data_IF_009590423541
#
_entry.id   IF_009590423541
#
_cell.length_a   1.000
_cell.length_b   1.000
_cell.length_c   1.000
_cell.angle_alpha   90.00
_cell.angle_beta   90.00
_cell.angle_gamma   90.00
#
_symmetry.space_group_name_H-M   'P 1'
#
loop_
_entity.id
_entity.type
_entity.pdbx_description
1 polymer ?
#
# COMPACT_ATOMS: atom_id res chain seq x y z
N UNK A 1 -2.72 -0.72 -28.92
CA UNK A 1 -3.41 -1.90 -27.68
C UNK A 1 -4.87 -2.58 -28.34
N UNK A 2 -4.59 -3.61 -28.13
CA UNK A 2 -6.05 -4.18 -28.45
C UNK A 2 -7.28 -3.03 -27.18
N UNK A 3 -8.39 -2.79 -28.41
CA UNK A 3 -9.46 -2.35 -27.16
C UNK A 3 -9.69 -3.10 -26.05
N UNK A 4 -9.50 -2.32 -24.90
CA UNK A 4 -9.62 -3.02 -23.47
C UNK A 4 -11.05 -1.48 -23.19
N UNK A 5 -11.44 -2.81 -22.06
CA UNK A 5 -12.81 -1.70 -22.24
C UNK A 5 -12.02 -0.53 -21.19
N UNK A 6 -12.92 0.14 -20.36
CA UNK A 6 -12.61 1.26 -19.51
C UNK A 6 -11.94 0.12 -18.07
N UNK A 7 -13.26 -0.72 -17.70
CA UNK A 7 -12.31 -1.55 -16.73
C UNK A 7 -11.46 -2.60 -16.45
N UNK A 8 -10.73 -2.95 -18.04
CA UNK A 8 -9.61 -3.69 -18.11
C UNK A 8 -8.64 -3.03 -17.62
N UNK A 9 -8.52 -1.97 -18.95
CA UNK A 9 -7.48 -0.89 -18.83
C UNK A 9 -7.57 -0.21 -16.98
N UNK A 10 -8.13 0.11 -16.54
CA UNK A 10 -8.17 0.38 -15.08
C UNK A 10 -7.18 -0.76 -14.17
N UNK A 11 -7.79 -1.84 -14.48
CA UNK A 11 -6.79 -2.98 -13.40
C UNK A 11 -5.85 -3.43 -13.77
N UNK A 12 -5.65 -3.10 -15.35
CA UNK A 12 -4.06 -3.46 -15.79
C UNK A 12 -3.41 -2.00 -14.94
N UNK A 13 -4.29 -0.64 -15.65
CA UNK A 13 -3.04 0.46 -14.78
C UNK A 13 -2.97 -0.07 -13.59
N UNK A 14 -3.86 0.40 -12.37
CA UNK A 14 -3.85 -0.09 -11.26
C UNK A 14 -2.82 -1.14 -10.86
N UNK A 15 -2.73 -2.47 -11.47
CA UNK A 15 -1.82 -2.92 -10.86
C UNK A 15 -0.48 -2.91 -11.39
N UNK A 16 0.09 -2.33 -12.77
CA UNK A 16 1.30 -1.60 -12.98
C UNK A 16 1.93 -0.81 -11.96
N UNK A 17 0.89 0.55 -12.01
CA UNK A 17 1.01 1.34 -10.52
C UNK A 17 1.79 0.73 -9.55
N UNK A 18 1.12 -0.23 -8.92
CA UNK A 18 1.42 -1.34 -7.94
C UNK A 18 2.68 -2.08 -8.02
N UNK A 19 3.33 -2.26 -9.07
CA UNK A 19 4.45 -3.02 -9.65
C UNK A 19 5.35 -1.90 -9.73
N UNK A 20 5.53 -0.41 -9.71
CA UNK A 20 6.29 0.14 -9.87
C UNK A 20 6.81 0.27 -11.29
N UNK A 21 5.86 -0.09 -11.98
CA UNK A 21 5.74 0.41 -13.67
C UNK A 21 4.71 1.64 -14.07
N UNK A 22 4.98 2.59 -13.30
CA UNK A 22 4.23 3.71 -13.31
C UNK A 22 4.16 4.58 -14.69
N UNK A 23 5.17 4.80 -15.19
CA UNK A 23 5.91 5.10 -16.54
C UNK A 23 4.07 4.66 -17.57
N UNK A 24 3.85 2.77 -17.74
CA UNK A 24 3.29 2.31 -18.55
C UNK A 24 1.84 2.44 -17.79
N UNK A 25 1.73 2.45 -16.74
CA UNK A 25 0.38 2.62 -15.70
C UNK A 25 -0.31 3.79 -16.07
N UNK A 26 0.32 4.90 -16.22
CA UNK A 26 -0.14 6.31 -16.45
C UNK A 26 -1.03 6.05 -17.95
N UNK A 27 -0.65 5.18 -18.93
CA UNK A 27 -1.21 5.48 -20.65
C UNK A 27 -1.99 4.78 -20.17
N UNK A 28 -2.43 3.32 -19.46
CA UNK A 28 -4.07 2.54 -19.24
C UNK A 28 -4.76 3.49 -18.34
N UNK A 29 -4.38 4.16 -17.41
CA UNK A 29 -5.21 4.82 -16.57
C UNK A 29 -5.54 6.17 -17.07
N UNK A 30 -4.80 6.52 -17.85
CA UNK A 30 -5.66 7.79 -19.03
C UNK A 30 -6.52 7.19 -19.96
N UNK A 31 -6.17 6.08 -20.52
CA UNK A 31 -7.23 5.57 -21.41
C UNK A 31 -8.20 4.94 -20.65
N UNK A 32 -8.54 4.61 -19.65
CA UNK A 32 -9.67 4.43 -18.31
C UNK A 32 -10.52 5.68 -18.36
N UNK A 33 -9.99 6.58 -17.93
CA UNK A 33 -10.30 7.67 -17.36
C UNK A 33 -10.94 8.70 -18.59
N UNK A 34 -10.30 8.90 -19.70
CA UNK A 34 -10.88 9.28 -20.73
C UNK A 34 -12.24 8.35 -20.99
N UNK A 35 -12.42 7.54 -20.86
CA UNK A 35 -13.68 6.90 -21.41
C UNK A 35 -14.44 6.70 -20.00
N UNK A 36 -13.96 7.36 -19.18
CA UNK A 36 -15.36 7.60 -17.89
C UNK A 36 -14.90 7.00 -16.71
N UNK A 37 -14.14 6.09 -16.76
CA UNK A 37 -13.81 5.36 -15.27
C UNK A 37 -13.58 6.27 -14.20
N UNK A 38 -14.24 6.13 -12.92
CA UNK A 38 -13.82 7.53 -12.06
C UNK A 38 -12.53 7.24 -10.98
N UNK A 39 -12.33 5.82 -11.00
CA UNK A 39 -11.36 5.37 -10.28
C UNK A 39 -9.59 5.95 -10.94
N UNK A 40 -10.00 5.25 -12.14
CA UNK A 40 -8.81 4.92 -13.22
C UNK A 40 -8.54 6.61 -13.31
N UNK A 41 -9.50 7.58 -13.31
CA UNK A 41 -9.05 9.31 -13.38
C UNK A 41 -8.56 9.68 -12.17
N UNK A 42 -9.17 9.35 -10.96
CA UNK A 42 -8.29 9.74 -9.64
C UNK A 42 -6.83 9.06 -9.42
N UNK A 43 -6.91 7.60 -9.36
CA UNK A 43 -5.80 7.68 -9.91
C UNK A 43 -4.40 7.89 -11.11
N UNK A 44 -4.93 8.32 -12.00
CA UNK A 44 -4.42 9.27 -13.03
C UNK A 44 -3.78 10.28 -12.49
N UNK A 45 -4.62 11.64 -11.74
CA UNK A 45 -4.65 12.47 -11.10
C UNK A 45 -3.90 12.57 -10.32
N UNK A 46 -3.41 11.43 -9.43
CA UNK A 46 -2.70 11.40 -8.31
C UNK A 46 -1.16 10.98 -8.84
N UNK A 47 -0.72 10.11 -9.79
CA UNK A 47 0.33 9.82 -10.20
C UNK A 47 0.92 11.40 -11.23
N UNK A 48 -0.20 11.63 -11.56
CA UNK A 48 0.59 13.32 -12.69
C UNK A 48 0.88 14.07 -11.49
N UNK A 49 -0.04 14.61 -10.44
CA UNK A 49 0.47 15.08 -9.47
C UNK A 49 1.97 14.97 -9.07
N UNK A 50 2.35 13.75 -8.62
CA UNK A 50 3.30 12.73 -7.92
C UNK A 50 4.53 13.18 -8.71
N UNK A 51 4.51 13.40 -10.16
CA UNK A 51 5.21 13.18 -11.00
C UNK A 51 6.31 14.71 -11.44
N UNK A 52 5.12 15.57 -11.09
CA UNK A 52 5.20 17.22 -11.50
C UNK A 52 5.48 17.80 -10.20
N UNK A 53 6.25 17.10 -9.43
CA UNK A 53 6.99 17.96 -7.84
C UNK A 53 6.55 19.41 -7.62
N UNK A 54 6.71 20.53 -8.97
CA UNK A 54 6.65 21.74 -8.92
C UNK A 54 5.60 22.25 -8.80
N UNK A 55 4.65 21.91 -8.76
CA UNK A 55 2.89 22.35 -8.93
C UNK A 55 2.56 20.93 -8.30
N UNK A 56 2.08 21.15 -6.65
CA UNK A 56 1.06 20.44 -5.80
C UNK A 56 0.10 19.61 -6.58
N UNK A 57 -0.95 20.31 -7.48
CA UNK A 57 -1.66 20.04 -8.20
C UNK A 57 -1.83 20.55 -9.64
N UNK A 58 -1.29 19.48 -10.81
CA UNK A 58 -1.50 20.93 -12.42
C UNK A 58 -2.73 20.79 -12.80
N UNK A 59 -2.93 21.76 -13.52
CA UNK A 59 -4.03 21.35 -14.17
C UNK A 59 -4.50 20.83 -14.62
N UNK A 60 -3.67 19.48 -15.12
CA UNK A 60 -4.29 18.26 -15.73
C UNK A 60 -4.95 17.23 -14.76
N UNK A 61 -4.42 17.46 -13.56
CA UNK A 61 -4.46 16.44 -12.36
C UNK A 61 -5.80 16.90 -11.59
N UNK A 62 -6.13 18.49 -11.59
CA UNK A 62 -7.27 19.16 -11.60
C UNK A 62 -8.52 18.77 -12.10
N UNK A 63 -8.28 18.79 -13.74
CA UNK A 63 -9.85 18.24 -14.15
C UNK A 63 -9.97 16.68 -14.27
N UNK A 64 -8.88 15.53 -14.11
CA UNK A 64 -9.34 14.42 -13.74
C UNK A 64 -9.53 14.27 -12.39
N UNK A 65 -8.93 14.69 -11.15
CA UNK A 65 -10.32 14.57 -9.91
C UNK A 65 -11.26 15.09 -10.00
N UNK A 66 -11.70 16.05 -11.18
CA UNK A 66 -13.13 16.70 -11.05
C UNK A 66 -13.82 15.60 -11.56
N UNK A 67 -13.24 14.84 -12.76
CA UNK A 67 -14.04 13.97 -12.93
C UNK A 67 -13.99 12.68 -12.57
N UNK A 68 -13.46 12.60 -11.79
CA UNK A 68 -13.50 11.47 -10.90
C UNK A 68 -14.58 11.48 -9.91
N UNK A 69 -14.08 12.89 -9.23
CA UNK A 69 -15.31 12.61 -8.19
C UNK A 69 -16.73 13.20 -8.79
N UNK A 70 -17.01 13.45 -9.80
CA UNK A 70 -18.49 13.81 -10.71
C UNK A 70 -18.77 12.06 -10.78
N UNK A 71 -17.78 11.61 -11.13
CA UNK A 71 -18.37 9.78 -11.24
C UNK A 71 -18.19 9.19 -10.05
N UNK A 72 -18.44 9.88 -8.80
CA UNK A 72 -18.91 8.97 -8.02
C UNK A 72 -17.22 8.45 -7.32
N UNK A 73 -16.23 8.99 -7.23
CA UNK A 73 -14.88 8.22 -6.86
C UNK A 73 -14.69 9.16 -5.25
N UNK A 74 -14.83 8.55 -4.63
CA UNK A 74 -15.06 9.02 -3.19
C UNK A 74 -13.66 9.92 -2.25
N UNK A 75 -12.60 9.10 -2.94
CA UNK A 75 -11.10 9.49 -2.70
C UNK A 75 -10.99 11.22 -3.69
N UNK A 76 -11.46 11.13 -4.59
CA UNK A 76 -11.22 12.15 -5.57
C UNK A 76 -12.17 13.78 -4.85
N UNK A 77 -13.60 13.22 -4.32
CA UNK A 77 -14.12 14.03 -3.64
C UNK A 77 -13.53 14.45 -2.09
N UNK A 78 -13.12 13.70 -1.80
CA UNK A 78 -12.18 14.04 -0.17
C UNK A 78 -10.27 14.88 -0.95
N UNK A 79 -9.99 14.68 -1.79
CA UNK A 79 -8.99 15.43 -1.93
C UNK A 79 -9.45 16.84 -2.49
N UNK A 80 -10.80 16.90 -3.09
CA UNK A 80 -11.15 18.45 -3.65
C UNK A 80 -11.18 19.34 -2.21
N UNK A 81 -12.05 18.74 -1.78
CA UNK A 81 -12.30 19.49 -0.33
C UNK A 81 -11.20 19.74 0.56
N UNK A 82 -10.57 18.91 1.18
CA UNK A 82 -9.00 18.97 1.80
C UNK A 82 -8.17 19.53 1.43
N UNK A 83 -7.97 19.40 -0.48
CA UNK A 83 -6.54 19.37 -0.72
C UNK A 83 -7.00 20.56 -2.19
N UNK A 84 -8.01 20.71 -2.33
CA UNK A 84 -8.60 21.59 -3.50
C UNK A 84 -8.24 23.13 -3.33
N UNK A 85 -7.08 23.88 -3.15
CA UNK A 85 -7.28 25.17 -2.69
C UNK A 85 -7.32 26.09 -4.06
N UNK A 86 -7.20 25.76 -4.95
CA UNK A 86 -7.39 26.42 -6.35
C UNK A 86 -8.72 25.99 -6.80
N UNK A 87 -9.84 25.66 -6.10
CA UNK A 87 -11.01 25.70 -5.91
C UNK A 87 -11.91 26.60 -4.93
N UNK A 88 -12.76 27.20 -5.21
CA UNK A 88 -13.49 28.70 -4.67
C UNK A 88 -14.19 27.54 -3.52
N UNK A 89 -13.91 28.45 -1.83
CA UNK A 89 -14.58 27.95 -1.01
C UNK A 89 -15.81 26.70 -1.02
N UNK A 90 -16.79 27.95 -2.03
CA UNK A 90 -18.13 27.00 -2.23
C UNK A 90 -18.03 25.75 -2.09
N UNK A 91 -17.19 25.73 -3.57
CA UNK A 91 -16.99 24.19 -4.21
C UNK A 91 -16.72 23.11 -3.26
N UNK A 92 -15.56 23.49 -2.71
CA UNK A 92 -15.45 22.81 -1.38
C UNK A 92 -15.92 22.63 -0.51
N UNK A 93 -17.23 23.00 0.08
CA UNK A 93 -17.75 23.16 0.97
C UNK A 93 -19.07 21.83 0.07
N UNK A 94 -19.39 21.90 -1.27
CA UNK A 94 -20.24 20.89 -1.79
C UNK A 94 -19.63 19.97 -1.71
N UNK A 95 -18.19 19.59 -2.57
CA UNK A 95 -17.75 18.33 -2.23
C UNK A 95 -17.54 17.63 -1.44
N UNK A 96 -17.34 18.62 -0.07
CA UNK A 96 -17.23 18.28 1.51
C UNK A 96 -18.55 17.55 1.94
N UNK A 97 -19.91 17.46 1.46
CA UNK A 97 -21.44 17.35 1.56
C UNK A 97 -21.50 15.94 0.48
N UNK A 98 -21.00 16.36 -0.68
CA UNK A 98 -21.13 14.64 -1.57
C UNK A 98 -19.83 13.34 -0.95
N UNK A 99 -18.96 13.99 -0.54
CA UNK A 99 -18.49 12.72 0.20
C UNK A 99 -18.90 12.40 1.57
N UNK A 100 -19.68 13.51 1.99
CA UNK A 100 -20.31 12.53 3.43
C UNK A 100 -21.55 11.89 3.41
N UNK A 101 -22.15 12.06 2.24
CA UNK A 101 -23.17 11.46 1.46
C UNK A 101 -22.75 10.26 0.70
N UNK A 102 -21.87 10.39 0.03
CA UNK A 102 -21.26 8.90 -0.16
C UNK A 102 -20.31 7.91 0.88
N UNK A 103 -20.14 8.20 1.69
CA UNK A 103 -19.87 7.86 2.64
C UNK A 103 -21.00 7.23 3.75
N UNK A 104 -22.24 8.04 3.77
CA UNK A 104 -23.26 7.60 4.54
C UNK A 104 -23.58 6.26 3.88
N UNK A 105 -24.12 6.60 2.26
CA UNK A 105 -24.58 5.15 1.24
C UNK A 105 -23.76 3.64 1.57
N UNK A 106 -21.93 4.29 1.68
CA UNK A 106 -21.19 3.09 1.47
C UNK A 106 -21.38 2.21 2.95
N UNK A 107 -22.15 3.04 4.14
CA UNK A 107 -22.60 2.24 5.33
C UNK A 107 -23.03 0.86 5.37
N UNK A 108 -24.14 1.23 4.38
CA UNK A 108 -25.20 0.12 4.03
C UNK A 108 -24.29 -1.22 3.64
N UNK A 109 -23.50 -1.15 2.56
CA UNK A 109 -22.55 -2.48 1.86
C UNK A 109 -21.58 -2.61 2.99
N UNK A 110 -20.53 -1.20 3.50
CA UNK A 110 -19.19 -1.74 3.80
C UNK A 110 -19.14 -0.68 5.29
N UNK A 111 -19.77 -1.19 6.35
CA UNK A 111 -20.05 -0.20 7.79
C UNK A 111 -18.40 -0.05 8.04
N UNK A 112 -17.92 -0.77 8.30
CA UNK A 112 -16.09 -1.26 8.85
C UNK A 112 -15.35 0.29 7.84
N UNK A 113 -15.77 0.10 6.60
CA UNK A 113 -14.69 1.20 6.02
C UNK A 113 -15.59 2.47 5.49
N UNK A 114 -16.78 2.72 6.08
CA UNK A 114 -17.86 3.89 6.16
C UNK A 114 -17.53 4.24 7.75
N UNK A 115 -17.22 3.52 8.49
CA UNK A 115 -16.92 4.16 9.68
C UNK A 115 -15.48 4.59 10.07
N UNK A 116 -14.89 4.30 8.99
CA UNK A 116 -13.40 4.66 9.11
C UNK A 116 -12.93 5.70 8.72
N UNK A 117 -14.11 5.86 7.17
CA UNK A 117 -13.93 6.93 6.13
C UNK A 117 -14.98 8.19 7.22
N UNK A 118 -15.75 7.84 8.26
CA UNK A 118 -16.29 9.35 8.71
C UNK A 118 -15.55 9.94 10.00
N UNK A 119 -14.47 8.67 10.67
CA UNK A 119 -13.14 9.27 11.69
C UNK A 119 -12.49 9.92 10.97
N UNK A 120 -12.25 9.60 9.50
CA UNK A 120 -11.57 10.92 8.89
C UNK A 120 -12.09 12.35 8.73
N UNK A 121 -13.38 12.25 8.33
CA UNK A 121 -14.43 12.84 8.13
C UNK A 121 -14.26 14.16 9.24
N UNK A 122 -14.42 13.70 10.45
CA UNK A 122 -15.02 14.24 11.90
C UNK A 122 -13.20 14.78 12.34
N UNK A 123 -12.50 14.19 11.91
CA UNK A 123 -11.41 14.01 12.70
C UNK A 123 -10.72 16.04 13.25
N UNK A 124 -10.83 16.59 12.07
CA UNK A 124 -10.52 18.07 12.29
C UNK A 124 -11.38 18.68 13.12
N UNK A 125 -12.60 18.82 12.77
CA UNK A 125 -13.78 19.65 13.40
C UNK A 125 -14.68 19.12 14.71
N UNK A 126 -14.67 17.52 14.89
CA UNK A 126 -15.12 16.89 15.97
C UNK A 126 -14.18 15.44 16.50
N UNK A 127 -13.16 16.17 17.05
CA UNK A 127 -12.50 14.81 17.46
C UNK A 127 -13.32 13.54 18.49
N UNK A 128 -14.33 13.72 18.86
CA UNK A 128 -15.09 12.71 20.20
C UNK A 128 -15.79 11.89 18.82
N UNK A 129 -16.40 13.08 17.98
CA UNK A 129 -17.21 11.72 17.17
C UNK A 129 -16.21 11.33 16.03
N UNK A 130 -14.85 11.74 15.55
CA UNK A 130 -14.16 10.58 15.17
C UNK A 130 -13.69 9.79 15.85
N UNK A 131 -13.62 9.52 16.91
CA UNK A 131 -12.52 8.51 17.99
C UNK A 131 -13.85 7.76 18.23
N UNK A 132 -15.08 7.86 18.26
CA UNK A 132 -16.27 7.05 18.69
C UNK A 132 -16.41 6.21 16.59
N UNK A 133 -16.59 6.72 15.92
CA UNK A 133 -16.60 6.04 14.54
C UNK A 133 -15.29 5.53 14.41
N UNK A 134 -13.94 5.94 14.60
CA UNK A 134 -12.53 4.20 14.95
C UNK A 134 -12.35 3.58 15.65
N UNK A 135 -13.62 3.93 16.76
CA UNK A 135 -13.62 2.80 17.74
C UNK A 135 -14.36 1.26 16.84
N UNK A 136 -15.80 1.92 16.08
CA UNK A 136 -16.71 1.38 15.40
C UNK A 136 -15.54 0.50 14.26
N UNK A 137 -15.01 1.31 13.55
CA UNK A 137 -14.23 0.81 12.87
C UNK A 137 -13.24 -0.26 13.15
N UNK A 138 -12.72 -0.36 14.24
CA UNK A 138 -11.79 -1.17 14.83
C UNK A 138 -12.30 -2.37 15.56
N UNK A 139 -13.85 -2.09 16.36
CA UNK A 139 -14.54 -3.07 16.11
C UNK A 139 -14.95 -3.99 15.36
N UNK A 140 -14.83 -3.62 14.52
CA UNK A 140 -15.12 -4.52 12.77
C UNK A 140 -13.83 -5.05 12.59
N UNK A 141 -12.44 -5.16 13.11
CA UNK A 141 -11.30 -5.06 12.81
C UNK A 141 -10.83 -4.73 11.09
N UNK A 142 -11.36 -3.63 10.93
CA UNK A 142 -10.58 -2.93 9.95
C UNK A 142 -9.48 -2.27 9.96
N UNK A 143 -8.43 -2.70 9.18
CA UNK A 143 -7.27 -2.53 9.43
C UNK A 143 -6.59 -1.24 9.32
N UNK A 144 -7.07 -0.30 8.53
CA UNK A 144 -6.55 1.09 8.13
C UNK A 144 -7.20 1.84 9.75
N UNK A 145 -8.11 1.72 10.27
CA UNK A 145 -8.95 2.00 11.43
C UNK A 145 -7.82 0.99 12.81
N UNK A 146 -7.37 0.46 12.54
CA UNK A 146 -6.29 -0.42 13.89
C UNK A 146 -4.67 0.53 13.61
N UNK A 147 -4.76 0.46 12.09
CA UNK A 147 -3.44 1.23 11.87
C UNK A 147 -3.34 3.01 12.53
N UNK A 148 -4.80 3.57 12.36
CA UNK A 148 -4.61 4.70 13.12
C UNK A 148 -5.07 5.25 14.44
N UNK A 149 -5.34 3.89 14.87
CA UNK A 149 -5.82 4.12 16.26
C UNK A 149 -4.25 3.65 16.92
N UNK A 150 -3.32 2.72 16.45
CA UNK A 150 -2.20 2.64 17.01
C UNK A 150 -1.38 3.89 16.70
N UNK A 151 -1.34 4.61 15.82
CA UNK A 151 -0.36 5.82 15.44
C UNK A 151 -1.00 6.66 16.60
N UNK A 152 -2.05 6.94 16.95
CA UNK A 152 -2.80 7.95 17.96
C UNK A 152 -2.45 7.80 19.14
N UNK A 153 -2.33 6.47 19.51
CA UNK A 153 -1.34 6.07 20.77
C UNK A 153 -0.03 6.31 20.84
N UNK A 154 0.27 6.05 20.02
CA UNK A 154 2.01 6.46 19.62
C UNK A 154 2.39 7.95 19.51
N UNK A 155 1.22 8.67 19.88
CA UNK A 155 1.19 10.17 19.51
C UNK A 155 0.65 10.66 21.74
N UNK A 156 0.40 10.01 21.98
CA UNK A 156 -0.30 10.08 23.25
C UNK A 156 -2.03 10.30 23.32
N UNK A 157 -2.75 9.43 22.39
CA UNK A 157 -4.06 9.75 22.25
C UNK A 157 -4.09 8.49 23.79
N UNK A 158 -4.93 8.51 24.84
CA UNK A 158 -5.50 7.26 25.53
C UNK A 158 -4.70 8.12 27.18
N UNK A 159 -5.23 7.09 28.13
CA UNK A 159 -4.36 7.36 29.47
C UNK A 159 -3.55 5.75 29.69
N UNK A 160 -2.18 6.09 30.27
CA UNK A 160 -1.39 4.80 30.06
C UNK A 160 -0.66 5.44 31.56
N UNK A 161 -0.81 4.62 32.53
CA UNK A 161 -0.59 5.32 33.48
C UNK A 161 1.08 4.72 34.29
N UNK A 162 1.27 3.67 33.54
CA UNK A 162 2.47 3.01 34.02
C UNK A 162 3.67 2.94 32.58
N UNK A 163 4.74 3.09 33.14
CA UNK A 163 5.65 3.75 32.18
C UNK A 163 6.29 2.54 30.73
N UNK A 164 5.77 3.01 29.71
CA UNK A 164 6.01 1.82 28.69
C UNK A 164 4.90 1.32 28.23
N UNK A 165 3.81 1.57 28.36
CA UNK A 165 1.88 0.95 28.74
C UNK A 165 1.42 1.19 27.34
N UNK A 166 1.67 2.47 27.34
CA UNK A 166 1.49 3.50 25.76
C UNK A 166 2.11 2.66 24.56
N UNK A 167 3.36 2.18 24.72
CA UNK A 167 4.17 1.49 23.76
C UNK A 167 3.39 0.35 23.47
N UNK A 168 3.70 -0.79 24.54
CA UNK A 168 2.73 -1.73 24.88
C UNK A 168 1.11 -1.70 24.04
N UNK A 169 0.42 -1.18 24.34
CA UNK A 169 -0.64 -0.79 23.70
C UNK A 169 -0.53 -0.48 21.87
N UNK A 170 -0.07 0.99 21.39
CA UNK A 170 0.36 0.82 19.95
C UNK A 170 0.59 -0.57 19.64
N UNK A 171 1.74 -1.51 20.21
CA UNK A 171 2.38 -2.37 19.31
C UNK A 171 1.34 -3.76 19.64
N UNK A 172 0.60 -3.66 20.43
CA UNK A 172 -0.80 -4.90 20.59
C UNK A 172 -1.75 -4.45 19.18
N UNK A 173 -2.28 -2.82 19.39
CA UNK A 173 -3.06 -2.65 18.18
C UNK A 173 -2.37 -2.91 16.75
N UNK A 174 -1.05 -2.50 16.83
CA UNK A 174 -0.15 -3.02 15.21
C UNK A 174 -0.27 -4.52 14.77
N UNK A 175 -0.11 -5.32 15.91
CA UNK A 175 -0.11 -6.53 15.68
C UNK A 175 -1.25 -7.02 14.95
N UNK A 176 -2.64 -6.47 15.95
CA UNK A 176 -4.16 -6.41 15.62
C UNK A 176 -4.32 -6.47 14.34
N UNK A 177 -3.52 -5.28 13.86
CA UNK A 177 -3.90 -4.91 12.34
C UNK A 177 -3.16 -5.84 11.46
N UNK A 178 -1.78 -6.22 11.76
CA UNK A 178 -0.63 -7.05 10.91
C UNK A 178 -1.65 -8.31 10.64
N UNK A 179 -2.39 -8.88 11.45
CA UNK A 179 -3.38 -10.31 11.56
C UNK A 179 -4.35 -10.23 10.82
N UNK A 180 -4.35 -9.24 10.50
CA UNK A 180 -5.76 -9.43 9.08
C UNK A 180 -5.29 -9.60 7.77
N UNK A 181 -4.20 -9.52 7.28
CA UNK A 181 -2.89 -9.56 6.50
C UNK A 181 -2.91 -7.98 5.96
N UNK A 182 -3.44 -7.36 6.51
CA UNK A 182 -2.93 -5.91 5.72
C UNK A 182 -1.74 -5.44 5.95
N UNK A 183 -0.54 -5.63 4.62
CA UNK A 183 0.58 -5.39 4.19
C UNK A 183 1.37 -4.06 4.83
N UNK A 184 0.62 -2.77 5.00
CA UNK A 184 0.95 -1.71 5.26
C UNK A 184 0.94 -2.21 7.10
N UNK A 185 0.01 -2.64 7.72
CA UNK A 185 0.40 -2.92 9.17
C UNK A 185 1.44 -3.98 9.74
N UNK A 186 1.71 -5.15 8.32
CA UNK A 186 2.83 -6.35 8.38
C UNK A 186 3.75 -5.53 8.45
N UNK A 187 3.99 -4.37 7.47
CA UNK A 187 5.33 -3.76 7.52
C UNK A 187 5.83 -2.90 8.81
N UNK A 188 5.14 -2.26 8.91
CA UNK A 188 5.24 -1.67 10.32
C UNK A 188 5.41 -2.52 11.86
N UNK A 189 4.86 -3.59 11.56
CA UNK A 189 5.02 -4.58 12.38
C UNK A 189 6.48 -5.46 13.06
N UNK A 190 6.86 -5.32 11.16
CA UNK A 190 8.45 -5.64 11.23
C UNK A 190 8.71 -4.45 11.47
N UNK A 191 9.18 -3.57 11.30
CA UNK A 191 10.06 -2.45 11.53
C UNK A 191 9.77 -2.26 13.43
N UNK A 192 8.53 -2.30 13.94
CA UNK A 192 8.82 -2.45 15.28
C UNK A 192 9.41 -3.97 15.65
N UNK A 193 9.32 -4.73 15.65
CA UNK A 193 10.24 -5.84 15.95
C UNK A 193 11.83 -5.32 15.87
N UNK A 194 12.18 -5.33 14.86
CA UNK A 194 13.74 -4.81 14.29
C UNK A 194 14.16 -3.36 15.10
N UNK A 195 13.41 -2.55 15.46
CA UNK A 195 13.46 -1.70 16.54
C UNK A 195 14.09 -2.37 17.46
N UNK A 196 13.20 -3.76 18.00
CA UNK A 196 13.26 -4.13 19.50
C UNK A 196 14.05 -5.43 19.52
N UNK A 197 15.42 -5.54 18.42
CA UNK A 197 16.23 -6.56 18.11
C UNK A 197 15.53 -8.07 18.14
N UNK A 198 13.83 -7.65 18.29
CA UNK A 198 13.38 -8.72 17.63
C UNK A 198 12.80 -9.74 16.36
N UNK A 199 14.53 -9.84 15.73
CA UNK A 199 14.62 -10.00 14.02
C UNK A 199 14.25 -11.47 14.17
N UNK A 200 14.00 -12.80 14.92
CA UNK A 200 13.36 -14.32 15.16
C UNK A 200 11.89 -14.02 14.56
N UNK A 201 11.38 -12.84 15.64
CA UNK A 201 10.06 -12.71 15.50
C UNK A 201 9.64 -11.89 13.88
N UNK A 202 10.55 -10.95 13.58
CA UNK A 202 10.47 -9.85 12.41
C UNK A 202 10.56 -10.98 11.16
N UNK A 203 11.61 -11.68 11.13
CA UNK A 203 11.71 -12.90 10.00
C UNK A 203 10.77 -13.91 9.69
N UNK A 204 9.19 -14.30 10.77
CA UNK A 204 8.13 -14.99 10.84
C UNK A 204 7.65 -14.15 9.77
N UNK A 205 7.38 -12.72 10.30
CA UNK A 205 6.06 -11.62 10.02
C UNK A 205 6.67 -11.31 8.03
N UNK A 206 8.13 -11.53 7.83
CA UNK A 206 8.36 -11.20 6.76
C UNK A 206 8.40 -12.36 5.38
N UNK A 207 7.85 -13.50 6.22
CA UNK A 207 7.70 -14.79 5.56
C UNK A 207 5.66 -15.06 5.16
N UNK A 208 5.04 -13.79 6.42
CA UNK A 208 3.52 -13.82 6.21
C UNK A 208 3.40 -12.71 5.23
N UNK A 209 4.56 -11.56 5.20
CA UNK A 209 4.54 -10.83 3.70
C UNK A 209 4.63 -11.24 2.05
N UNK A 210 5.27 -12.30 2.46
CA UNK A 210 6.00 -12.98 1.10
C UNK A 210 4.19 -13.58 0.71
N UNK A 211 3.98 -14.16 1.90
CA UNK A 211 2.48 -14.97 1.63
C UNK A 211 1.60 -14.39 1.32
N UNK A 212 1.17 -13.18 1.55
CA UNK A 212 0.22 -12.21 1.15
C UNK A 212 0.39 -11.13 -0.14
N UNK A 213 1.41 -11.92 -1.49
CA UNK A 213 1.72 -10.97 -1.99
C UNK A 213 2.50 -9.65 -2.09
N UNK A 214 3.11 -9.22 -1.08
CA UNK A 214 4.18 -8.36 -0.93
C UNK A 214 5.09 -8.36 -1.70
N UNK A 215 5.02 -7.64 -2.83
CA UNK A 215 6.13 -7.03 -3.94
C UNK A 215 7.63 -7.37 -3.17
N UNK A 216 7.43 -6.04 -2.32
CA UNK A 216 8.95 -4.98 -1.50
C UNK A 216 9.29 -6.59 -0.46
N UNK A 217 8.66 -7.62 0.23
CA UNK A 217 8.89 -8.47 1.02
C UNK A 217 9.99 -9.86 0.13
N UNK A 218 9.27 -9.61 -1.30
CA UNK A 218 10.32 -10.59 -2.19
C UNK A 218 11.35 -10.04 -2.07
N UNK A 219 11.96 -8.83 -2.35
CA UNK A 219 13.58 -8.10 -2.64
C UNK A 219 13.96 -8.51 -0.86
N UNK A 220 13.43 -8.31 -0.45
CA UNK A 220 14.02 -8.20 1.11
C UNK A 220 14.37 -9.98 2.03
N UNK A 221 13.06 -10.60 1.47
CA UNK A 221 13.27 -11.88 1.87
C UNK A 221 14.68 -12.88 0.75
N UNK A 222 14.69 -12.05 -0.30
CA UNK A 222 16.07 -12.91 -1.41
C UNK A 222 17.11 -12.27 -0.72
N UNK A 223 17.23 -11.16 -0.21
CA UNK A 223 18.61 -10.37 0.52
C UNK A 223 18.93 -10.88 2.20
N UNK A 224 17.94 -11.52 2.76
CA UNK A 224 18.09 -12.40 3.54
C UNK A 224 18.98 -13.79 3.40
N UNK A 225 18.09 -14.45 2.19
CA UNK A 225 18.59 -15.51 2.20
C UNK A 225 19.55 -15.73 1.23
N UNK A 226 20.36 -14.55 0.84
CA UNK A 226 21.74 -14.51 0.05
C UNK A 226 22.37 -14.65 0.88
N UNK A 227 22.31 -14.00 2.55
CA UNK A 227 23.15 -14.35 3.95
C UNK A 227 23.73 -13.16 4.01
N UNK A 228 23.87 -12.44 3.19
CA UNK A 228 24.57 -10.94 2.86
C UNK A 228 23.69 -10.09 4.18
N UNK A 229 22.89 -10.58 5.11
CA UNK A 229 22.39 -9.48 6.28
C UNK A 229 22.72 -9.84 7.62
N UNK A 230 23.66 -8.54 7.93
CA UNK A 230 23.95 -9.17 9.21
C UNK A 230 23.15 -9.05 10.68
N UNK A 231 22.14 -8.47 10.76
CA UNK A 231 21.09 -8.32 11.26
C UNK A 231 20.21 -9.65 11.46
N UNK A 232 19.87 -10.40 10.41
CA UNK A 232 19.19 -11.43 10.55
C UNK A 232 20.98 -12.85 10.32
N UNK A 233 21.59 -12.90 10.76
CA UNK A 233 22.72 -13.76 10.37
C UNK A 233 22.15 -15.49 11.11
N UNK A 234 21.01 -15.47 11.77
CA UNK A 234 20.42 -16.92 12.56
C UNK A 234 19.50 -17.32 11.05
N UNK A 235 19.28 -17.26 10.14
CA UNK A 235 18.89 -17.47 8.80
C UNK A 235 20.10 -17.68 8.44
N UNK A 236 19.47 -19.53 7.86
CA UNK A 236 20.70 -20.00 7.36
C UNK A 236 20.37 -19.41 5.59
N UNK A 237 21.73 -19.08 4.78
CA UNK A 237 21.49 -19.13 3.43
C UNK A 237 20.74 -20.31 2.68
N UNK A 238 19.94 -19.87 2.02
CA UNK A 238 19.05 -20.50 0.87
C UNK A 238 19.52 -20.37 -0.25
N UNK A 239 20.48 -19.61 -1.13
CA UNK A 239 20.78 -19.41 -2.73
C UNK A 239 19.58 -19.58 -3.49
N UNK A 240 18.89 -20.94 -3.24
CA UNK A 240 17.98 -21.63 -4.17
C UNK A 240 16.74 -19.89 -4.51
N UNK A 241 16.76 -20.47 -3.14
CA UNK A 241 14.95 -19.67 -2.15
C UNK A 241 15.50 -17.82 -2.83
N UNK A 242 16.97 -17.47 -2.44
CA UNK A 242 17.33 -16.23 -2.91
C UNK A 242 17.02 -15.67 -3.91
N UNK A 243 17.88 -16.74 -4.99
CA UNK A 243 17.35 -16.43 -6.87
C UNK A 243 15.93 -16.05 -6.72
N UNK A 244 15.30 -17.29 -6.62
CA UNK A 244 13.71 -17.31 -6.76
C UNK A 244 12.91 -16.02 -6.41
N UNK A 245 13.32 -15.65 -5.18
CA UNK A 245 12.65 -14.48 -4.65
C UNK A 245 13.03 -13.17 -5.31
N UNK A 246 14.33 -13.04 -5.63
CA UNK A 246 14.89 -12.09 -6.52
C UNK A 246 14.18 -11.92 -8.01
N UNK A 247 14.21 -12.93 -8.84
CA UNK A 247 14.18 -13.18 -9.91
C UNK A 247 12.77 -13.05 -10.21
N UNK A 248 11.45 -13.24 -9.59
CA UNK A 248 10.40 -13.35 -9.57
C UNK A 248 9.80 -11.78 -9.11
N UNK A 249 10.69 -10.63 -7.98
CA UNK A 249 10.59 -9.31 -7.61
C UNK A 249 11.13 -8.55 -9.07
N UNK A 250 12.25 -9.01 -9.78
CA UNK A 250 12.92 -8.57 -11.35
C UNK A 250 11.69 -8.44 -12.23
N UNK A 251 11.53 -9.27 -12.38
CA UNK A 251 9.86 -9.80 -13.58
C UNK A 251 8.97 -8.96 -13.24
N UNK A 252 8.37 -8.60 -12.14
CA UNK A 252 7.07 -8.27 -11.56
C UNK A 252 7.45 -6.52 -11.43
N UNK A 253 9.05 -6.26 -10.83
CA UNK A 253 8.90 -4.79 -10.60
C UNK A 253 8.98 -4.54 -11.50
N UNK A 254 8.92 -3.33 -12.01
CA UNK A 254 9.72 -1.48 -12.90
C UNK A 254 10.54 -1.22 -11.55
N UNK A 255 11.46 -0.42 -12.56
CA UNK A 255 12.49 0.70 -11.86
C UNK A 255 11.89 1.85 -12.03
N UNK A 256 10.65 2.25 -11.96
CA UNK A 256 10.32 3.81 -12.26
C UNK A 256 10.11 4.29 -11.01
N UNK A 257 9.91 3.90 -9.97
CA UNK A 257 9.77 3.72 -8.73
C UNK A 257 10.74 2.72 -8.11
N UNK A 258 11.90 3.32 -6.27
CA UNK A 258 12.58 2.45 -5.82
C UNK A 258 13.59 1.73 -6.81
N UNK A 259 14.18 2.33 -7.72
CA UNK A 259 15.22 1.94 -8.60
C UNK A 259 16.60 1.64 -7.89
N UNK A 260 16.63 2.04 -7.00
CA UNK A 260 18.03 1.69 -5.92
C UNK A 260 18.02 0.08 -5.62
N UNK A 261 16.60 -0.22 -4.89
CA UNK A 261 15.93 -1.73 -4.90
C UNK A 261 16.21 -2.85 -5.84
N UNK A 262 15.34 -2.12 -6.79
CA UNK A 262 16.09 -2.70 -8.38
C UNK A 262 17.19 -3.17 -8.59
N UNK A 263 17.94 -2.34 -8.70
CA UNK A 263 19.39 -2.11 -9.14
C UNK A 263 19.95 -2.99 -8.40
N UNK A 264 19.90 -3.20 -6.43
CA UNK A 264 20.42 -3.73 -5.76
C UNK A 264 20.22 -5.34 -5.90
N UNK A 265 18.90 -5.39 -5.99
CA UNK A 265 17.94 -7.03 -6.32
C UNK A 265 19.17 -7.51 -7.92
N UNK A 266 18.90 -6.73 -8.97
CA UNK A 266 20.01 -7.05 -10.16
C UNK A 266 21.34 -7.59 -9.68
N UNK A 267 22.16 -7.19 -8.96
CA UNK A 267 23.53 -7.42 -8.65
C UNK A 267 23.54 -8.44 -7.53
N UNK A 268 22.58 -8.78 -6.57
CA UNK A 268 22.80 -9.72 -5.93
C UNK A 268 22.10 -10.97 -6.37
N UNK A 269 21.18 -11.45 -7.52
CA UNK A 269 20.56 -11.96 -8.51
C UNK A 269 21.94 -12.63 -8.81
N UNK A 270 22.54 -11.57 -9.88
CA UNK A 270 23.99 -11.80 -10.56
C UNK A 270 24.85 -12.72 -9.76
N UNK A 271 25.37 -12.26 -8.49
CA UNK A 271 26.39 -12.82 -7.63
C UNK A 271 26.22 -14.06 -6.99
N UNK A 272 24.70 -14.26 -6.97
CA UNK A 272 24.04 -15.68 -6.32
C UNK A 272 23.62 -16.53 -7.79
N UNK A 273 23.67 -16.28 -8.80
CA UNK A 273 23.53 -17.18 -10.16
C UNK A 273 25.07 -17.59 -10.72
N UNK A 274 26.36 -16.84 -10.10
CA UNK A 274 27.71 -17.32 -10.17
C UNK A 274 27.57 -18.73 -9.50
N UNK A 275 27.26 -18.63 -8.19
CA UNK A 275 27.14 -19.33 -6.94
C UNK A 275 26.69 -21.04 -7.03
N UNK A 276 25.50 -20.89 -7.86
CA UNK A 276 24.57 -22.64 -7.87
C UNK A 276 24.95 -22.86 -9.57
N UNK A 277 25.19 -23.94 -9.20
CA UNK A 277 25.36 -24.84 -10.48
C UNK A 277 23.86 -25.55 -11.32
N UNK A 278 24.00 -25.26 -12.38
CA UNK A 278 22.53 -25.66 -13.03
C UNK A 278 21.25 -25.91 -12.74
N UNK A 279 21.62 -27.28 -11.75
CA UNK A 279 20.68 -28.28 -11.35
C UNK A 279 19.83 -27.39 -10.10
N UNK A 280 20.41 -26.41 -9.37
CA UNK A 280 19.93 -25.69 -8.62
C UNK A 280 19.39 -24.39 -9.04
N UNK A 281 19.74 -24.21 -10.26
CA UNK A 281 19.19 -22.58 -10.87
C UNK A 281 17.79 -23.32 -11.23
N UNK A 282 17.91 -24.80 -11.86
CA UNK A 282 16.43 -25.10 -11.97
C UNK A 282 15.53 -25.41 -10.62
N UNK A 283 16.02 -25.49 -9.86
CA UNK A 283 14.91 -25.50 -8.81
C UNK A 283 14.29 -24.56 -8.16
N UNK A 284 15.59 -22.81 -8.31
CA UNK A 284 15.02 -22.12 -7.83
C UNK A 284 14.05 -21.44 -8.90
N UNK A 285 13.94 -21.47 -9.95
CA UNK A 285 13.06 -21.19 -11.33
C UNK A 285 11.40 -22.26 -11.21
N UNK A 286 11.60 -23.29 -10.55
CA UNK A 286 10.23 -24.12 -10.26
C UNK A 286 9.70 -23.35 -9.06
N UNK A 287 10.40 -22.77 -7.61
CA UNK A 287 10.55 -21.91 -6.81
C UNK A 287 9.06 -20.67 -7.41
N UNK A 288 10.06 -20.41 -8.35
CA UNK A 288 9.92 -19.08 -8.56
C UNK A 288 8.19 -18.98 -9.41
N UNK A 289 8.16 -19.78 -10.69
CA UNK A 289 7.14 -20.43 -11.27
C UNK A 289 5.79 -20.79 -10.00
N UNK A 290 5.96 -21.55 -8.95
CA UNK A 290 5.14 -22.12 -8.19
C UNK A 290 4.53 -20.59 -7.36
N UNK A 291 6.04 -19.54 -6.84
CA UNK A 291 5.06 -18.69 -6.15
C UNK A 291 4.08 -17.15 -7.13
N UNK A 292 4.47 -17.26 -8.52
CA UNK A 292 3.77 -16.96 -9.47
C UNK A 292 2.42 -17.34 -10.13
N UNK A 293 2.71 -18.56 -10.00
CA UNK A 293 1.09 -19.38 -10.16
C UNK A 293 0.03 -19.01 -8.77
N UNK A 294 0.70 -18.88 -7.74
CA UNK A 294 -0.08 -18.82 -6.37
C UNK A 294 -1.01 -17.68 -6.02
N UNK A 295 -0.28 -16.16 -6.32
CA UNK A 295 -0.91 -14.96 -6.47
C UNK A 295 0.05 -14.04 -6.73
N UNK A 296 -0.99 -12.85 -7.39
CA UNK A 296 -0.24 -11.75 -7.99
C UNK A 296 0.75 -10.88 -6.68
N UNK A 297 2.02 -10.67 -7.30
CA UNK A 297 2.69 -9.77 -6.26
C UNK A 297 2.19 -7.97 -6.61
N UNK A 298 2.56 -7.14 -5.79
CA UNK A 298 2.43 -5.88 -5.81
C UNK A 298 2.90 -5.47 -4.40
N UNK A 299 3.04 -4.22 -4.63
CA UNK A 299 3.35 -2.78 -3.70
C UNK A 299 1.89 -2.59 -2.87
N UNK A 300 1.35 -2.49 -1.51
CA UNK A 300 0.48 -2.19 -0.93
C UNK A 300 0.66 -0.40 -0.48
N UNK A 301 0.40 0.55 -1.10
CA UNK A 301 0.52 1.73 -1.04
C UNK A 301 -1.09 2.17 -0.53
N UNK A 302 -1.17 3.60 -0.23
CA UNK A 302 -2.72 4.26 0.31
C UNK A 302 -3.90 4.57 -1.27
N UNK A 303 -3.05 3.99 -2.02
CA UNK A 303 -4.01 4.05 -3.49
C UNK A 303 -3.91 2.66 -3.65
N UNK A 304 -3.55 1.82 -3.23
CA UNK A 304 -4.00 0.15 -3.71
C UNK A 304 -5.20 0.06 -2.74
N UNK A 305 -5.01 0.17 -1.26
CA UNK A 305 -6.03 -0.66 -0.21
C UNK A 305 -7.30 0.22 -0.07
N UNK A 306 -7.25 1.45 -0.84
CA UNK A 306 -9.04 2.94 -0.66
C UNK A 306 -9.67 2.81 -1.64
#
# INVERSE_FOLDING_TARGET
MQQLTAQQAYENGRLLRAQFKNLTARQYLKYAADLGEPNAAYLYAMEVANYRTTIRTPPESQHYLLMAAQGGNRQAMRELYRNGEWLRSAERVLWQQHYYDAVIELGARNPSQAAYELALYFQENDPKLAQHYLGIAAEFEYPAALMLMAQQIEQGQGSYPMPGSRVTEARKTYLQAAKTGYIPAVRKYIQLLENKGKYKDAYYWRQQAVQHGDLTALAAMGSILSGQSDVYHFVEPDLKQAKAYLGLYLVISGSDRLSNIYQNSQRQLLDISMQLNEHDKEIASEIEMQLEQYQPFFNHDAYWDN
#
